data_IF_564195756612
#
_entry.id   IF_564195756612
#
_cell.length_a   1.000
_cell.length_b   1.000
_cell.length_c   1.000
_cell.angle_alpha   90.00
_cell.angle_beta   90.00
_cell.angle_gamma   90.00
#
_symmetry.space_group_name_H-M   'P 1'
#
loop_
_entity.id
_entity.type
_entity.pdbx_description
1 polymer ?
#
# COMPACT_ATOMS: atom_id res chain seq x y z
N UNK A 1 22.43 -43.22 30.16
CA UNK A 1 21.30 -43.03 29.80
C UNK A 1 21.06 -41.92 29.28
N UNK A 2 21.46 -41.66 27.69
CA UNK A 2 21.95 -40.23 27.36
C UNK A 2 19.96 -39.67 27.12
N UNK A 3 20.21 -38.31 27.79
CA UNK A 3 18.68 -37.71 28.00
C UNK A 3 19.32 -36.99 26.66
N UNK A 4 18.49 -37.45 25.67
CA UNK A 4 18.07 -36.60 24.22
C UNK A 4 17.24 -35.33 24.66
N UNK A 5 18.34 -34.67 24.72
CA UNK A 5 17.33 -32.97 24.67
C UNK A 5 17.09 -32.82 23.22
N UNK A 6 15.55 -32.78 23.16
CA UNK A 6 14.70 -33.01 22.23
C UNK A 6 14.33 -31.34 22.18
N UNK A 7 15.11 -30.33 21.37
CA UNK A 7 14.67 -28.94 21.45
C UNK A 7 13.25 -28.42 21.23
N UNK A 8 12.74 -28.14 22.31
CA UNK A 8 11.41 -27.65 21.74
C UNK A 8 10.88 -27.11 20.74
N UNK A 9 9.81 -27.18 19.78
CA UNK A 9 9.50 -26.28 19.06
C UNK A 9 9.38 -25.12 19.14
N UNK A 10 10.12 -23.93 18.93
CA UNK A 10 10.10 -22.59 18.89
C UNK A 10 8.65 -22.17 18.22
N UNK A 11 8.08 -21.98 19.37
CA UNK A 11 6.72 -21.36 18.74
C UNK A 11 7.56 -19.78 18.09
N UNK A 12 7.12 -20.04 17.10
CA UNK A 12 7.33 -18.28 15.93
C UNK A 12 6.29 -17.33 16.61
N UNK A 13 6.91 -16.58 17.59
CA UNK A 13 6.24 -15.83 18.14
C UNK A 13 5.40 -14.95 16.96
N UNK A 14 4.08 -15.09 17.32
CA UNK A 14 2.36 -14.21 16.73
C UNK A 14 2.73 -13.56 16.25
N UNK A 15 3.77 -13.13 14.48
CA UNK A 15 3.49 -11.96 13.98
C UNK A 15 3.20 -11.13 14.52
N UNK A 16 4.30 -9.75 14.34
CA UNK A 16 4.45 -8.59 14.23
C UNK A 16 4.12 -8.37 13.20
N UNK A 17 2.74 -8.11 13.03
CA UNK A 17 1.74 -7.76 11.71
C UNK A 17 2.35 -6.23 11.17
N UNK A 18 4.20 -6.03 10.58
CA UNK A 18 4.10 -5.20 10.27
C UNK A 18 3.02 -4.42 9.29
N UNK A 19 2.05 -3.70 9.50
CA UNK A 19 1.12 -3.18 8.61
C UNK A 19 2.35 -2.16 8.03
N UNK A 20 2.14 -3.00 6.96
CA UNK A 20 2.66 -2.01 5.58
C UNK A 20 2.04 -0.33 5.21
N UNK A 21 3.07 0.34 4.95
CA UNK A 21 2.47 1.25 4.26
C UNK A 21 1.46 1.19 3.16
N UNK A 22 0.43 1.79 3.31
CA UNK A 22 -0.48 2.04 2.33
C UNK A 22 -0.53 2.07 1.32
N UNK A 23 -0.35 1.24 0.38
CA UNK A 23 -0.13 1.23 -1.01
C UNK A 23 -1.31 0.53 -2.11
N UNK A 24 -1.42 1.26 -3.19
CA UNK A 24 -2.09 0.40 -4.34
C UNK A 24 -1.55 -0.45 -5.35
N UNK A 25 -2.11 -1.20 -5.98
CA UNK A 25 -1.39 -1.87 -7.15
C UNK A 25 -1.67 -1.67 -8.09
N UNK A 26 -1.15 -0.89 -8.88
CA UNK A 26 -1.32 -0.52 -10.63
C UNK A 26 -0.45 -1.38 -11.84
N UNK A 27 -1.28 -1.44 -12.73
CA UNK A 27 -0.59 -1.60 -14.02
C UNK A 27 -0.71 -0.54 -14.83
N UNK A 28 0.42 0.01 -15.31
CA UNK A 28 0.59 0.94 -16.33
C UNK A 28 0.99 0.66 -17.50
N UNK A 29 0.07 0.75 -18.80
CA UNK A 29 0.21 -0.06 -19.73
C UNK A 29 -0.37 1.23 -20.63
N UNK A 30 0.73 1.38 -21.96
CA UNK A 30 1.08 2.71 -22.46
C UNK A 30 1.17 4.17 -22.25
N UNK A 31 1.45 4.19 -20.52
CA UNK A 31 1.60 5.71 -20.45
C UNK A 31 0.64 5.65 -19.58
N UNK A 32 -0.81 5.27 -19.20
CA UNK A 32 -1.80 5.19 -18.45
C UNK A 32 -2.18 4.18 -17.50
N UNK A 33 -1.84 4.44 -16.21
CA UNK A 33 -2.82 4.20 -15.10
C UNK A 33 -3.97 3.29 -14.84
N UNK A 34 -3.65 1.54 -14.59
CA UNK A 34 -4.70 1.06 -14.98
C UNK A 34 -4.71 0.40 -13.34
N UNK A 35 -6.02 1.01 -12.74
CA UNK A 35 -5.90 0.59 -11.41
C UNK A 35 -6.31 -1.25 -11.24
N UNK A 36 -5.73 -2.13 -10.37
CA UNK A 36 -5.53 -3.24 -10.57
C UNK A 36 -5.98 -3.73 -8.67
N UNK A 37 -5.61 -2.85 -8.06
CA UNK A 37 -6.43 -3.56 -6.54
C UNK A 37 -5.68 -2.53 -5.21
N UNK A 38 -6.11 -2.87 -4.23
CA UNK A 38 -5.86 -2.43 -2.69
C UNK A 38 -4.44 -3.45 -2.16
N UNK A 39 -3.21 -3.03 -1.38
CA UNK A 39 -2.63 -3.78 -0.38
C UNK A 39 -2.64 -3.15 0.94
N UNK A 40 -2.13 -3.47 2.02
CA UNK A 40 -2.23 -2.92 3.34
C UNK A 40 -2.89 -1.81 3.35
N UNK A 41 -4.43 -1.04 3.50
CA UNK A 41 -5.21 -0.33 3.72
C UNK A 41 -6.15 -0.87 4.76
N UNK A 42 -6.51 -0.85 5.88
CA UNK A 42 -7.68 -0.57 6.96
C UNK A 42 -8.30 1.08 7.28
N UNK A 43 -9.34 1.39 7.25
CA UNK A 43 -10.59 -0.05 5.88
C UNK A 43 -10.16 0.14 5.04
N UNK A 44 -10.08 -1.76 3.91
CA UNK A 44 -9.72 -1.67 2.84
C UNK A 44 -10.37 -0.32 1.83
N UNK A 45 -9.40 0.17 1.61
CA UNK A 45 -9.96 1.05 -0.03
C UNK A 45 -9.84 0.87 -1.21
N UNK A 46 -10.35 1.34 -2.16
CA UNK A 46 -10.09 0.58 -3.45
C UNK A 46 -9.99 2.21 -4.40
N UNK A 47 -9.03 2.09 -4.73
CA UNK A 47 -8.70 2.71 -5.73
C UNK A 47 -10.03 2.67 -6.96
N UNK A 48 -10.43 4.11 -7.55
CA UNK A 48 -11.50 4.00 -8.46
C UNK A 48 -10.71 4.71 -9.67
N UNK A 49 -10.01 5.95 -9.93
CA UNK A 49 -9.21 6.07 -10.38
C UNK A 49 -7.72 6.73 -10.37
N UNK A 50 -6.73 6.44 -11.03
CA UNK A 50 -5.62 7.26 -11.02
C UNK A 50 -5.33 8.18 -12.24
N UNK A 51 -4.84 9.16 -12.06
CA UNK A 51 -4.47 9.82 -12.97
C UNK A 51 -3.14 10.95 -12.46
N UNK A 52 -2.41 10.68 -14.07
CA UNK A 52 -0.99 11.50 -13.57
C UNK A 52 -0.83 13.14 -13.63
N UNK A 53 -0.45 13.39 -12.26
CA UNK A 53 -0.34 14.93 -11.87
C UNK A 53 0.43 16.00 -12.86
N UNK A 54 -0.08 16.79 -13.70
CA UNK A 54 0.01 17.74 -14.66
C UNK A 54 1.30 18.17 -14.64
N UNK A 55 1.61 18.81 -13.26
CA UNK A 55 2.75 19.49 -12.55
C UNK A 55 3.54 18.81 -12.04
N UNK A 56 3.94 17.42 -11.94
CA UNK A 56 4.60 16.48 -11.50
C UNK A 56 5.05 14.95 -12.24
N UNK A 57 5.63 15.17 -13.31
CA UNK A 57 5.75 14.02 -14.08
C UNK A 57 5.83 12.89 -13.41
N UNK A 58 6.26 12.54 -12.14
CA UNK A 58 6.63 11.25 -11.82
C UNK A 58 5.33 10.73 -10.53
N UNK A 59 4.27 11.71 -10.70
CA UNK A 59 3.54 11.81 -9.53
C UNK A 59 1.77 10.78 -10.03
N UNK A 60 1.69 10.36 -9.34
CA UNK A 60 -0.51 9.90 -9.44
C UNK A 60 -1.12 10.25 -8.40
N UNK A 61 -2.19 11.19 -9.04
CA UNK A 61 -3.24 11.76 -8.12
C UNK A 61 -4.38 10.56 -8.18
N UNK A 62 -4.91 9.41 -6.81
CA UNK A 62 -5.43 8.42 -6.82
C UNK A 62 -6.65 8.92 -6.43
N UNK A 63 -8.17 9.04 -6.50
CA UNK A 63 -9.42 8.60 -5.95
C UNK A 63 -9.76 7.43 -5.56
N UNK A 64 -10.18 6.58 -4.10
CA UNK A 64 -10.29 5.81 -3.25
C UNK A 64 -12.19 5.73 -3.36
N UNK A 65 -12.39 4.50 -2.95
CA UNK A 65 -14.10 4.29 -3.20
C UNK A 65 -14.79 4.98 -2.12
N UNK A 66 -14.24 5.62 -1.05
CA UNK A 66 -14.79 6.50 0.13
C UNK A 66 -14.92 7.84 -0.46
N UNK A 67 -14.17 8.51 -1.80
CA UNK A 67 -13.84 9.70 -2.24
C UNK A 67 -13.14 10.35 -1.79
N UNK A 68 -11.53 9.86 -0.77
CA UNK A 68 -10.48 10.51 -0.69
C UNK A 68 -9.71 10.51 -1.67
N UNK A 69 -8.49 11.12 -1.61
CA UNK A 69 -8.07 11.90 -2.56
C UNK A 69 -6.30 11.59 -2.13
N UNK A 70 -5.44 10.87 -2.87
CA UNK A 70 -4.34 10.30 -2.22
C UNK A 70 -2.96 10.51 -3.38
N UNK A 71 -1.96 10.76 -2.91
CA UNK A 71 -0.95 11.03 -4.02
C UNK A 71 -0.34 9.81 -3.80
N UNK A 72 0.47 9.90 -5.13
CA UNK A 72 1.84 8.47 -5.01
C UNK A 72 2.78 9.47 -5.96
N UNK A 73 3.91 9.42 -4.85
CA UNK A 73 5.66 9.87 -6.05
C UNK A 73 5.92 8.45 -6.44
N UNK A 74 6.98 9.04 -7.20
CA UNK A 74 7.87 8.26 -8.23
C UNK A 74 7.50 7.23 -8.93
N UNK A 75 6.60 6.91 -8.95
CA UNK A 75 5.73 6.28 -10.04
C UNK A 75 6.29 5.70 -11.19
N UNK A 76 6.75 4.60 -11.80
CA UNK A 76 7.39 3.85 -13.19
C UNK A 76 5.91 4.63 -14.33
N UNK A 77 6.80 4.73 -15.38
CA UNK A 77 5.65 4.93 -16.68
C UNK A 77 5.19 4.07 -17.28
N UNK A 78 5.72 2.43 -16.92
CA UNK A 78 5.48 1.39 -17.10
C UNK A 78 5.20 0.09 -16.13
N UNK A 79 4.91 -0.75 -16.90
CA UNK A 79 4.36 -1.96 -15.66
C UNK A 79 3.77 -2.52 -14.48
N UNK A 80 3.66 -3.32 -14.27
CA UNK A 80 3.06 -3.48 -12.53
C UNK A 80 3.77 -3.01 -11.48
N UNK A 81 3.42 -2.32 -10.63
CA UNK A 81 3.78 -1.74 -9.93
C UNK A 81 2.87 -1.40 -8.75
N UNK A 82 3.43 -1.56 -7.31
CA UNK A 82 2.90 -1.09 -5.84
C UNK A 82 3.55 0.08 -5.60
N UNK A 83 2.31 1.39 -5.37
CA UNK A 83 2.71 2.43 -5.29
C UNK A 83 1.98 2.91 -3.53
N UNK A 84 3.00 3.60 -2.98
CA UNK A 84 3.07 3.79 -1.32
C UNK A 84 2.13 5.61 -1.67
N UNK A 85 1.11 5.44 -0.49
CA UNK A 85 0.07 6.60 -1.10
C UNK A 85 0.13 7.50 0.25
N UNK A 86 0.05 8.65 0.52
CA UNK A 86 0.00 9.74 1.09
C UNK A 86 -1.03 10.73 0.66
N UNK A 87 -2.10 10.74 1.59
CA UNK A 87 -3.10 11.68 1.99
C UNK A 87 -3.10 13.24 1.57
N UNK A 88 -3.72 13.91 0.85
CA UNK A 88 -3.64 14.97 0.03
C UNK A 88 -3.68 15.80 1.03
N UNK A 89 -4.91 15.67 2.37
CA UNK A 89 -5.30 16.51 2.91
C UNK A 89 -4.77 16.35 4.65
N UNK A 90 -3.52 15.58 4.28
CA UNK A 90 -2.40 14.68 5.25
C UNK A 90 -3.21 14.29 6.37
N UNK A 91 -4.71 14.05 6.60
CA UNK A 91 -5.12 13.19 8.01
C UNK A 91 -5.78 12.33 6.92
N UNK A 92 -5.84 10.81 7.32
CA UNK A 92 -6.53 10.11 6.74
C UNK A 92 -6.73 8.51 7.91
N UNK A 93 -7.91 8.12 8.10
CA UNK A 93 -8.19 7.26 9.06
C UNK A 93 -7.71 5.74 9.00
N UNK A 94 -7.04 5.66 7.66
CA UNK A 94 -5.96 4.54 7.15
C UNK A 94 -4.62 5.02 7.68
N UNK A 95 -4.12 6.12 7.86
CA UNK A 95 -2.69 5.97 8.59
C UNK A 95 -2.50 5.83 10.12
N UNK A 96 -4.14 6.49 10.75
CA UNK A 96 -4.14 6.56 12.32
C UNK A 96 -3.62 5.40 12.53
N UNK A 97 -3.71 4.11 12.57
CA UNK A 97 -3.35 2.77 12.91
C UNK A 97 -2.01 2.33 12.68
N UNK A 98 -1.26 3.39 12.75
CA UNK A 98 0.26 3.20 13.08
C UNK A 98 0.72 3.60 14.40
N UNK A 99 -0.50 4.08 14.87
CA UNK A 99 -0.02 5.05 16.23
C UNK A 99 -0.51 4.05 17.46
N UNK A 100 -0.75 2.93 17.72
CA UNK A 100 -1.06 2.16 19.13
C UNK A 100 0.18 1.13 19.79
#
# INVERSE_FOLDING_TARGET
MEEHDIPKPTLLDDTEEVLGEPSFELLIKDGVPVVSGSYFIQPPLSAVSAEWDAAHENRLNVRANDGSEWIADNVPRSGRVSVVLHPVDGVHPAYATKAL
#
